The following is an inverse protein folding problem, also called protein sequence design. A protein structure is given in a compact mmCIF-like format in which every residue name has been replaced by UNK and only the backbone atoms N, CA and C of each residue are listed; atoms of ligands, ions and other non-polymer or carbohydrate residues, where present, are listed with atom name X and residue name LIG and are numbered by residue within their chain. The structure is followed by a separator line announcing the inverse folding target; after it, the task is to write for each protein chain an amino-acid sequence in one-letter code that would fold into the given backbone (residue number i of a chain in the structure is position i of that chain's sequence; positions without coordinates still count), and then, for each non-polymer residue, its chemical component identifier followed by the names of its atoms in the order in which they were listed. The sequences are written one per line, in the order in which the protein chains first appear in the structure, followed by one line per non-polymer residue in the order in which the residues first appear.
data_IF_445140328161
#
_entry.id   IF_445140328161
#
_cell.length_a   1.000
_cell.length_b   1.000
_cell.length_c   1.000
_cell.angle_alpha   90.00
_cell.angle_beta   90.00
_cell.angle_gamma   90.00
#
_symmetry.space_group_name_H-M   'P 1'
#
loop_
_entity.id
_entity.type
_entity.pdbx_description
1 polymer ?
#
# COMPACT_ATOMS: atom_id res chain seq x y z
N UNK A 1 5.35 3.24 -0.54
CA UNK A 1 5.26 4.34 -0.22
C UNK A 1 6.70 4.34 1.05
N UNK A 2 7.53 5.18 1.08
CA UNK A 2 8.79 4.48 2.03
C UNK A 2 9.56 3.52 1.59
N UNK A 3 10.94 3.69 0.73
CA UNK A 3 11.54 2.45 0.51
C UNK A 3 12.95 2.22 1.46
N UNK A 4 12.63 2.89 2.21
CA UNK A 4 13.96 3.12 3.53
C UNK A 4 13.02 3.05 4.84
N UNK A 5 13.30 2.05 6.21
CA UNK A 5 13.00 2.28 7.22
C UNK A 5 11.29 1.82 7.40
N UNK A 6 11.48 1.53 8.87
CA UNK A 6 9.45 1.52 9.67
C UNK A 6 8.33 2.53 8.60
N UNK A 7 7.94 1.47 8.33
CA UNK A 7 6.57 2.51 7.86
C UNK A 7 5.44 2.98 8.63
N UNK A 8 4.95 3.92 8.84
CA UNK A 8 4.16 4.67 9.74
C UNK A 8 2.62 4.61 9.17
N UNK A 9 1.64 4.35 9.64
CA UNK A 9 0.09 4.42 8.98
C UNK A 9 -0.52 5.87 8.49
N UNK A 10 0.05 6.51 10.05
CA UNK A 10 -0.20 8.43 9.87
C UNK A 10 0.52 8.93 9.37
N UNK A 11 1.19 8.41 8.12
CA UNK A 11 2.69 8.90 7.58
C UNK A 11 1.85 9.08 6.14
N UNK A 12 1.90 10.73 5.76
CA UNK A 12 1.62 11.47 4.36
C UNK A 12 0.51 9.67 3.02
N UNK A 13 0.88 9.21 2.46
CA UNK A 13 -0.37 8.59 1.75
C UNK A 13 -0.25 7.13 2.06
N UNK A 14 0.25 6.62 3.28
CA UNK A 14 -0.36 5.58 4.04
C UNK A 14 -1.65 6.01 4.88
N UNK A 15 -1.58 7.16 5.55
CA UNK A 15 -3.13 7.59 6.02
C UNK A 15 -3.91 7.89 5.44
N UNK A 16 -3.67 8.15 3.28
CA UNK A 16 -4.79 8.70 2.57
C UNK A 16 -5.77 6.84 2.59
N UNK A 17 -4.51 5.70 2.27
CA UNK A 17 -5.11 4.63 2.11
C UNK A 17 -5.76 4.22 3.14
N UNK A 18 -5.65 3.71 4.22
CA UNK A 18 -5.94 3.94 5.94
C UNK A 18 -7.28 4.56 5.85
N UNK A 19 -7.65 5.87 5.56
CA UNK A 19 -8.78 6.31 5.49
C UNK A 19 -9.46 6.27 3.88
N UNK A 20 -9.37 5.42 3.03
CA UNK A 20 -9.68 5.22 2.06
C UNK A 20 -11.55 4.37 2.00
N UNK A 21 -11.16 3.57 3.04
CA UNK A 21 -13.00 2.81 3.23
C UNK A 21 -14.00 3.91 3.46
N UNK A 22 -13.46 5.28 4.29
CA UNK A 22 -14.35 6.12 4.76
C UNK A 22 -14.24 7.80 4.29
N UNK A 23 -13.42 7.90 3.54
CA UNK A 23 -13.05 9.12 3.18
C UNK A 23 -13.17 9.73 1.56
N UNK A 24 -14.28 8.24 0.90
CA UNK A 24 -14.70 8.67 -0.21
C UNK A 24 -13.71 8.38 -1.60
N UNK A 25 -12.30 8.38 -1.35
CA UNK A 25 -11.21 8.41 -2.25
C UNK A 25 -11.22 6.53 -2.88
N UNK A 26 -11.17 6.72 -4.20
CA UNK A 26 -11.25 5.46 -4.80
C UNK A 26 -10.22 5.15 -5.07
N UNK A 27 -9.45 3.74 -4.71
CA UNK A 27 -8.51 3.05 -5.12
C UNK A 27 -8.13 2.50 -6.38
N UNK A 28 -7.09 3.29 -7.29
CA UNK A 28 -7.31 2.22 -8.67
C UNK A 28 -5.73 1.27 -8.25
N UNK A 29 -5.85 0.11 -8.77
CA UNK A 29 -4.77 -0.97 -8.27
C UNK A 29 -3.89 -0.64 -10.26
N UNK A 30 -3.08 -0.89 -10.28
CA UNK A 30 -1.56 -0.69 -11.49
C UNK A 30 -0.79 -1.90 -11.04
N UNK A 31 -0.63 -3.02 -11.83
CA UNK A 31 0.92 -3.64 -11.71
C UNK A 31 1.77 -2.54 -12.70
N UNK A 32 2.80 -2.84 -12.52
CA UNK A 32 4.31 -2.45 -13.26
C UNK A 32 4.98 -3.45 -13.42
N UNK A 33 4.92 -3.89 -14.63
CA UNK A 33 5.82 -5.64 -15.23
C UNK A 33 7.26 -4.64 -15.43
N UNK A 34 7.24 -3.37 -15.39
CA UNK A 34 9.04 -2.53 -16.62
C UNK A 34 8.65 -1.69 -15.88
N UNK A 35 10.42 -0.86 -15.94
CA UNK A 35 10.39 0.54 -15.23
C UNK A 35 9.46 1.59 -16.50
N UNK A 36 8.60 2.62 -15.97
CA UNK A 36 7.70 3.27 -16.94
C UNK A 36 6.58 2.74 -17.50
N UNK A 37 6.45 1.14 -16.95
CA UNK A 37 5.09 0.39 -17.73
C UNK A 37 4.02 0.36 -16.36
N UNK A 38 2.45 0.84 -16.84
CA UNK A 38 2.04 0.63 -16.11
C UNK A 38 0.48 0.10 -16.60
N UNK A 39 -0.20 -0.90 -15.85
CA UNK A 39 -1.36 -1.56 -16.86
C UNK A 39 -1.78 -1.53 -15.77
N UNK A 40 -3.39 -0.71 -15.75
CA UNK A 40 -4.65 -1.07 -14.93
C UNK A 40 -5.26 -2.26 -14.55
N UNK A 41 -5.17 -2.55 -13.36
CA UNK A 41 -6.07 -3.87 -13.10
C UNK A 41 -6.76 -3.56 -13.19
N UNK A 42 -7.76 -3.33 -11.75
CA UNK A 42 -8.76 -2.84 -10.93
C UNK A 42 -9.22 -1.90 -10.10
N UNK A 43 -10.17 -1.34 -9.95
CA UNK A 43 -10.41 -0.52 -8.56
C UNK A 43 -10.61 -1.77 -7.73
N UNK A 44 -10.07 -1.41 -6.77
CA UNK A 44 -10.23 -2.12 -4.70
C UNK A 44 -10.79 -1.56 -4.23
N UNK A 45 -11.23 -1.61 -3.18
CA UNK A 45 -11.34 -0.97 -2.23
C UNK A 45 -10.60 -1.66 -0.43
N UNK A 46 -10.60 -1.02 0.49
CA UNK A 46 -9.86 -1.86 1.70
C UNK A 46 -10.98 -2.64 2.33
N UNK A 47 -10.72 -3.18 2.59
CA UNK A 47 -11.60 -4.98 2.85
C UNK A 47 -11.36 -5.01 4.66
N UNK A 48 -10.48 -4.66 5.12
CA UNK A 48 -10.02 -4.50 6.77
C UNK A 48 -8.70 -3.80 7.21
N UNK A 49 -8.67 -3.82 8.56
CA UNK A 49 -7.63 -2.82 9.13
C UNK A 49 -6.41 -3.07 8.64
N UNK A 50 -5.47 -2.24 8.34
CA UNK A 50 -4.08 -2.34 7.38
C UNK A 50 -3.12 -2.91 8.77
N UNK A 51 -2.09 -3.59 8.85
CA UNK A 51 -1.45 -4.24 9.65
C UNK A 51 -0.18 -4.48 9.46
N UNK A 52 0.79 -4.88 10.54
CA UNK A 52 2.24 -4.25 10.07
C UNK A 52 3.37 -5.71 10.01
N UNK A 53 3.74 -6.00 8.95
CA UNK A 53 4.85 -7.00 8.60
C UNK A 53 5.79 -7.35 8.96
N UNK A 54 7.15 -7.80 9.23
CA UNK A 54 8.01 -7.57 9.34
C UNK A 54 8.60 -8.49 7.39
N UNK A 55 9.57 -7.36 6.89
CA UNK A 55 10.18 -8.00 5.64
C UNK A 55 11.20 -7.18 5.40
N UNK A 56 12.07 -7.94 4.63
CA UNK A 56 13.58 -7.42 3.68
C UNK A 56 13.54 -6.15 3.16
N UNK A 57 13.97 -5.06 3.37
CA UNK A 57 14.27 -4.03 2.60
C UNK A 57 15.28 -4.10 1.75
N UNK A 58 15.59 -3.75 0.75
CA UNK A 58 16.81 -3.65 -0.29
C UNK A 58 17.85 -3.53 0.01
N UNK A 59 18.72 -3.18 1.73
CA UNK A 59 19.60 -3.56 2.45
C UNK A 59 19.90 -4.82 2.75
N UNK A 60 18.27 -5.64 2.42
CA UNK A 60 18.39 -7.10 3.46
C UNK A 60 18.04 -7.36 5.12
N UNK A 61 18.13 -5.73 5.84
CA UNK A 61 16.94 -5.25 6.76
C UNK A 61 15.72 -5.40 6.98
N UNK A 62 15.81 -6.29 8.33
CA UNK A 62 14.44 -6.23 8.68
C UNK A 62 13.67 -5.02 9.04
N UNK A 63 12.55 -4.52 8.50
CA UNK A 63 11.96 -3.33 8.52
C UNK A 63 10.43 -3.93 8.92
N UNK A 64 9.81 -2.97 9.49
CA UNK A 64 7.61 -2.80 9.66
C UNK A 64 7.80 -2.07 8.04
N UNK A 65 6.54 -2.92 7.15
CA UNK A 65 6.03 -2.46 6.55
C UNK A 65 4.25 -2.38 6.40
N UNK A 66 3.59 -2.03 6.31
CA UNK A 66 1.98 -1.81 6.66
C UNK A 66 1.61 -2.40 5.30
N UNK A 67 1.14 -3.77 5.71
CA UNK A 67 0.35 -3.98 4.87
C UNK A 67 -1.23 -3.90 4.61
N UNK A 68 -1.57 -3.43 3.20
CA UNK A 68 -3.04 -3.22 3.39
C UNK A 68 -3.94 -4.18 2.40
N UNK A 69 -5.14 -5.04 2.88
CA UNK A 69 -5.95 -5.80 2.85
C UNK A 69 -6.83 -5.22 1.15
N UNK A 70 -6.82 -5.55 0.69
CA UNK A 70 -7.72 -4.84 -0.80
C UNK A 70 -8.58 -6.17 -1.36
N UNK A 71 -9.41 -5.60 -1.55
CA UNK A 71 -10.44 -6.49 -2.87
C UNK A 71 -10.79 -6.01 -4.12
N UNK A 72 -10.71 -6.64 -4.99
CA UNK A 72 -11.64 -5.90 -6.59
C UNK A 72 -12.83 -5.37 -5.70
N UNK A 73 -13.63 -4.70 -6.86
CA UNK A 73 -15.21 -4.28 -6.66
C UNK A 73 -15.86 -5.91 -7.43
#
# INVERSE_FOLDING_TARGET
MGLKGDQDINFSQNKTLAESGFNGVQVLLFNSSKPNCYQYASEVYLVGEPFYQTQQDEDNKNRKVIVFPLKNI
#
